data_IF_541682797249
#
_entry.id   IF_541682797249
#
_cell.length_a   1.000
_cell.length_b   1.000
_cell.length_c   1.000
_cell.angle_alpha   90.00
_cell.angle_beta   90.00
_cell.angle_gamma   90.00
#
_symmetry.space_group_name_H-M   'P 1'
#
loop_
_entity.id
_entity.type
_entity.pdbx_description
1 polymer ?
#
# COMPACT_ATOMS: atom_id res chain seq x y z
N UNK A 1 -17.93 -0.16 -24.66
CA UNK A 1 -16.22 1.02 -24.85
C UNK A 1 -15.68 0.92 -23.98
N UNK A 2 -14.51 0.10 -24.48
CA UNK A 2 -13.21 -0.27 -23.98
C UNK A 2 -12.08 1.01 -23.95
N UNK A 3 -12.30 1.88 -22.49
CA UNK A 3 -11.41 2.91 -22.67
C UNK A 3 -10.12 2.36 -22.77
N UNK A 4 -9.07 2.84 -24.00
CA UNK A 4 -7.82 2.62 -24.33
C UNK A 4 -6.33 2.28 -22.57
N UNK A 5 -6.80 1.37 -21.80
CA UNK A 5 -5.82 1.43 -20.96
C UNK A 5 -4.26 1.50 -21.44
N UNK A 6 -3.90 3.28 -21.85
CA UNK A 6 -2.36 3.06 -21.54
C UNK A 6 -1.82 2.36 -21.40
N UNK A 7 -1.33 1.63 -21.68
CA UNK A 7 0.10 0.61 -21.16
C UNK A 7 0.80 1.14 -20.32
N UNK A 8 0.27 1.48 -19.04
CA UNK A 8 1.18 1.71 -18.01
C UNK A 8 2.34 1.18 -17.48
N UNK A 9 3.85 1.27 -17.64
CA UNK A 9 4.54 0.59 -17.11
C UNK A 9 4.40 0.48 -16.08
N UNK A 10 4.43 -0.95 -15.78
CA UNK A 10 4.88 -1.76 -13.77
C UNK A 10 5.47 -1.59 -13.77
N UNK A 11 6.64 -0.30 -12.68
CA UNK A 11 8.37 -0.67 -12.31
C UNK A 11 7.99 -1.91 -11.32
N UNK A 12 6.68 -1.85 -10.72
CA UNK A 12 6.86 -2.35 -9.19
C UNK A 12 5.47 -3.13 -8.64
N UNK A 13 5.77 -4.27 -8.10
CA UNK A 13 3.93 -4.89 -7.33
C UNK A 13 4.49 -5.83 -6.55
N UNK A 14 3.58 -5.40 -5.44
CA UNK A 14 3.83 -6.22 -3.93
C UNK A 14 2.65 -5.93 -3.04
N UNK A 15 2.41 -7.12 -2.12
CA UNK A 15 1.32 -7.01 -1.14
C UNK A 15 2.16 -7.22 0.47
N UNK A 16 1.38 -6.33 1.22
CA UNK A 16 2.32 -6.48 2.55
C UNK A 16 2.08 -8.03 2.99
N UNK A 17 3.42 -7.93 4.04
CA UNK A 17 4.04 -9.33 4.58
C UNK A 17 2.85 -9.72 5.81
N UNK A 18 2.35 -11.00 6.01
CA UNK A 18 1.61 -11.58 6.46
C UNK A 18 2.44 -11.18 8.04
N UNK A 19 3.30 -11.17 8.30
CA UNK A 19 4.11 -10.38 9.43
C UNK A 19 3.60 -9.34 10.29
N UNK A 20 2.14 -8.97 9.53
CA UNK A 20 1.66 -7.55 9.91
C UNK A 20 0.89 -8.21 11.49
N UNK A 21 0.58 -9.50 10.74
CA UNK A 21 -0.98 -10.36 12.01
C UNK A 21 -0.28 -11.13 12.63
N UNK A 22 1.28 -11.20 12.77
CA UNK A 22 1.61 -11.98 14.11
C UNK A 22 1.45 -11.80 15.40
N UNK A 23 0.79 -10.57 15.78
CA UNK A 23 0.15 -10.20 17.06
C UNK A 23 -1.26 -10.91 17.16
N UNK A 24 -1.73 -10.19 16.14
CA UNK A 24 -3.46 -11.13 16.31
C UNK A 24 -3.53 -12.55 16.22
N UNK A 25 -2.91 -13.28 15.20
CA UNK A 25 -1.81 -14.68 15.04
C UNK A 25 -2.20 -15.57 16.54
N UNK A 26 -1.06 -15.04 17.28
CA UNK A 26 -0.16 -15.17 18.34
C UNK A 26 -1.61 -15.21 19.52
N UNK A 27 -2.31 -14.00 19.54
CA UNK A 27 -3.50 -13.88 20.49
C UNK A 27 -4.47 -14.51 19.99
N UNK A 28 -4.64 -14.92 18.80
CA UNK A 28 -5.83 -15.91 18.69
C UNK A 28 -5.23 -17.37 19.27
N UNK A 29 -4.15 -18.16 18.88
CA UNK A 29 -3.58 -19.17 19.34
C UNK A 29 -3.23 -19.45 20.75
N UNK A 30 -3.21 -18.47 21.76
CA UNK A 30 -3.13 -18.03 23.12
C UNK A 30 -4.74 -18.89 23.56
N UNK A 31 -5.67 -18.05 22.58
CA UNK A 31 -7.27 -17.94 23.32
C UNK A 31 -7.84 -19.24 22.68
N UNK A 32 -7.84 -19.53 21.63
CA UNK A 32 -7.85 -21.26 21.67
C UNK A 32 -7.22 -22.40 22.25
N UNK A 33 -6.06 -22.11 22.85
CA UNK A 33 -5.78 -23.22 23.94
C UNK A 33 -6.36 -23.00 25.20
N UNK A 34 -6.70 -21.99 25.69
CA UNK A 34 -7.86 -21.45 26.52
C UNK A 34 -9.05 -22.16 26.31
N UNK A 35 -9.89 -22.09 25.32
CA UNK A 35 -11.38 -22.84 24.70
C UNK A 35 -10.71 -23.98 24.94
N UNK A 36 -9.94 -24.44 23.92
CA UNK A 36 -9.59 -26.08 24.12
C UNK A 36 -9.98 -26.71 25.50
N UNK A 37 -8.95 -26.37 26.62
CA UNK A 37 -8.95 -26.58 28.20
C UNK A 37 -10.44 -26.04 28.78
N UNK A 38 -11.15 -25.14 28.60
CA UNK A 38 -12.24 -24.66 28.76
C UNK A 38 -13.52 -25.78 28.28
N UNK A 39 -13.24 -26.49 27.14
CA UNK A 39 -14.35 -26.82 26.63
C UNK A 39 -13.98 -28.14 27.01
N UNK A 40 -12.80 -29.14 27.62
CA UNK A 40 -13.33 -30.12 28.55
C UNK A 40 -14.33 -30.12 29.75
N UNK A 41 -14.67 -28.76 30.37
CA UNK A 41 -15.13 -28.54 31.47
C UNK A 41 -16.65 -28.04 31.05
N UNK A 42 -16.68 -27.49 29.86
CA UNK A 42 -17.65 -27.04 29.47
C UNK A 42 -18.12 -27.26 27.80
N UNK A 43 -18.23 -27.98 27.26
CA UNK A 43 -18.59 -28.86 25.87
C UNK A 43 -18.91 -27.53 24.72
N UNK A 44 -20.20 -26.59 25.08
CA UNK A 44 -20.23 -25.98 24.22
C UNK A 44 -19.10 -24.63 23.85
N UNK A 45 -17.95 -24.64 25.11
CA UNK A 45 -17.08 -23.55 24.66
C UNK A 45 -16.32 -23.90 22.98
N UNK A 46 -16.67 -24.92 23.03
CA UNK A 46 -15.90 -25.41 21.34
C UNK A 46 -16.38 -24.82 20.33
N UNK A 47 -17.83 -24.31 20.57
CA UNK A 47 -18.09 -23.23 19.56
C UNK A 47 -17.63 -21.92 19.04
N UNK A 48 -16.90 -21.33 20.12
CA UNK A 48 -15.65 -20.70 19.87
C UNK A 48 -14.98 -20.49 19.17
N UNK A 49 -14.27 -21.89 18.66
CA UNK A 49 -13.63 -22.04 17.60
C UNK A 49 -14.10 -21.66 16.46
N UNK A 50 -14.74 -21.87 15.94
CA UNK A 50 -15.39 -21.58 14.73
C UNK A 50 -15.34 -20.09 14.80
N UNK A 51 -15.82 -19.37 15.55
CA UNK A 51 -15.27 -17.79 15.59
C UNK A 51 -13.94 -17.09 15.71
N UNK A 52 -13.20 -17.64 16.42
CA UNK A 52 -11.71 -17.76 16.42
C UNK A 52 -11.06 -17.71 14.92
N UNK A 53 -11.12 -18.92 14.30
CA UNK A 53 -11.00 -19.56 13.33
C UNK A 53 -12.10 -18.35 11.54
N UNK A 54 -12.90 -17.95 12.24
CA UNK A 54 -13.43 -17.01 11.55
C UNK A 54 -12.68 -15.73 11.08
N UNK A 55 -11.81 -15.22 12.59
CA UNK A 55 -11.31 -14.21 12.79
C UNK A 55 -9.93 -14.54 12.03
N UNK A 56 -9.41 -15.82 12.37
CA UNK A 56 -8.16 -15.44 11.99
C UNK A 56 -8.01 -15.55 10.01
N UNK A 57 -8.87 -16.15 9.28
CA UNK A 57 -9.24 -16.75 8.03
C UNK A 57 -9.10 -14.69 7.29
N UNK A 58 -10.47 -13.84 8.03
CA UNK A 58 -10.49 -12.54 8.23
C UNK A 58 -9.33 -11.82 8.08
N UNK A 59 -8.48 -12.02 9.07
CA UNK A 59 -7.02 -10.96 9.00
C UNK A 59 -6.02 -11.39 8.24
N UNK A 60 -6.27 -13.26 8.04
CA UNK A 60 -5.37 -13.62 6.96
C UNK A 60 -5.54 -12.74 5.10
N UNK A 61 -6.74 -12.76 5.09
CA UNK A 61 -7.28 -12.44 3.80
C UNK A 61 -6.92 -10.84 3.71
N UNK A 62 -7.29 -9.83 4.77
CA UNK A 62 -7.39 -8.80 4.61
C UNK A 62 -6.05 -7.71 4.22
N UNK A 63 -5.06 -8.63 4.78
CA UNK A 63 -3.76 -8.16 4.55
C UNK A 63 -3.26 -8.93 2.99
N UNK A 64 -3.89 -10.12 2.35
CA UNK A 64 -3.35 -10.82 1.52
C UNK A 64 -4.20 -10.10 0.09
N UNK A 65 -5.52 -9.58 0.48
CA UNK A 65 -5.88 -8.91 -0.80
C UNK A 65 -5.54 -7.27 -0.92
N UNK A 66 -4.19 -6.75 -0.12
CA UNK A 66 -4.38 -5.64 -0.30
C UNK A 66 -2.61 -5.14 -1.82
N UNK A 67 -2.92 -5.05 -2.63
CA UNK A 67 -1.68 -4.78 -3.75
C UNK A 67 -1.74 -3.30 -3.75
N UNK A 68 -0.23 -3.31 -4.04
CA UNK A 68 0.66 -1.88 -4.14
C UNK A 68 1.06 -2.03 -5.67
N UNK A 69 0.96 -1.27 -6.60
CA UNK A 69 1.54 -1.21 -7.93
C UNK A 69 2.12 0.24 -8.05
N UNK A 70 3.27 0.37 -8.61
CA UNK A 70 3.89 1.45 -8.59
C UNK A 70 4.19 1.51 -9.97
N UNK A 71 3.69 2.05 -10.90
CA UNK A 71 3.59 2.79 -12.37
C UNK A 71 4.31 4.07 -12.92
N UNK A 72 4.52 3.93 -14.03
CA UNK A 72 5.21 5.43 -14.60
C UNK A 72 4.93 6.56 -13.91
N UNK A 73 3.61 7.20 -13.72
CA UNK A 73 3.11 8.02 -13.51
C UNK A 73 1.87 7.94 -12.01
N UNK A 74 1.85 6.74 -11.54
CA UNK A 74 0.61 6.76 -10.31
C UNK A 74 1.17 5.35 -9.07
N UNK A 75 0.57 5.61 -7.95
CA UNK A 75 0.62 4.64 -7.11
C UNK A 75 -0.88 4.67 -7.07
N UNK A 76 -1.18 2.80 -7.62
CA UNK A 76 -2.17 2.68 -7.11
C UNK A 76 -2.43 1.31 -5.77
N UNK A 77 -2.84 1.50 -5.16
CA UNK A 77 -3.62 0.85 -3.68
C UNK A 77 -4.83 0.10 -4.11
N UNK A 78 -5.04 -1.27 -4.02
CA UNK A 78 -6.07 -2.21 -4.05
C UNK A 78 -6.09 -2.83 -2.92
N UNK A 79 -7.66 -2.29 -2.35
CA UNK A 79 -7.71 -2.84 -0.98
C UNK A 79 -8.66 -3.42 -0.77
N UNK A 80 -9.27 -4.65 0.18
CA UNK A 80 -11.06 -5.28 0.30
C UNK A 80 -10.85 -6.69 -0.18
N UNK A 81 -11.85 -7.45 0.89
CA UNK A 81 -12.09 -8.55 0.94
C UNK A 81 -13.33 -8.97 -0.43
N UNK A 82 -14.42 -8.23 -0.04
CA UNK A 82 -15.43 -8.25 -0.67
C UNK A 82 -16.06 -7.39 -1.07
N UNK A 83 -15.93 -6.14 -0.72
CA UNK A 83 -15.64 -4.85 -2.00
C UNK A 83 -14.52 -4.40 -2.30
N UNK A 84 -13.70 -4.10 -3.38
CA UNK A 84 -13.07 -3.85 -4.06
C UNK A 84 -12.63 -2.29 -4.28
N UNK A 85 -12.15 -1.64 -3.18
CA UNK A 85 -11.64 -0.46 -3.40
C UNK A 85 -10.12 -0.16 -4.13
N UNK A 86 -10.52 0.77 -5.20
CA UNK A 86 -8.84 1.28 -5.33
C UNK A 86 -8.85 2.39 -5.45
N UNK A 87 -7.81 2.91 -4.72
CA UNK A 87 -7.64 4.13 -4.29
C UNK A 87 -6.01 4.56 -5.59
N UNK A 88 -5.92 5.83 -6.14
CA UNK A 88 -4.56 6.30 -6.86
C UNK A 88 -4.00 7.58 -6.50
N UNK A 89 -3.10 7.47 -6.26
CA UNK A 89 -2.11 8.90 -5.85
C UNK A 89 -1.22 8.80 -7.08
N UNK A 90 -1.52 9.96 -7.60
CA UNK A 90 -0.06 10.69 -8.72
C UNK A 90 1.26 10.94 -8.04
N UNK A 91 2.26 10.36 -8.67
CA UNK A 91 3.48 10.68 -8.16
C UNK A 91 4.17 12.05 -7.98
N UNK A 92 3.81 12.82 -8.67
CA UNK A 92 4.18 14.37 -9.03
C UNK A 92 3.24 14.95 -7.55
N UNK A 93 2.31 14.14 -7.06
CA UNK A 93 2.10 15.20 -5.66
C UNK A 93 2.43 14.08 -4.39
N UNK A 94 3.68 13.69 -4.35
CA UNK A 94 4.06 12.69 -3.66
C UNK A 94 5.54 13.77 -3.08
N UNK A 95 5.16 14.46 -1.52
CA UNK A 95 6.24 15.74 -1.16
C UNK A 95 7.08 14.78 -0.43
N UNK A 96 7.03 14.20 0.33
CA UNK A 96 8.05 13.25 1.16
C UNK A 96 7.72 11.86 1.52
N UNK A 97 9.02 11.00 1.44
CA UNK A 97 9.01 9.08 1.58
C UNK A 97 9.86 8.90 2.65
N UNK A 98 9.07 8.52 3.78
CA UNK A 98 10.10 8.14 4.96
C UNK A 98 9.84 6.36 5.13
N UNK A 99 11.09 5.92 5.54
CA UNK A 99 11.04 4.11 5.52
C UNK A 99 11.52 4.26 6.93
N UNK A 100 10.28 3.11 7.71
CA UNK A 100 10.05 2.95 8.56
C UNK A 100 10.43 1.89 9.17
N UNK A 101 11.68 1.07 9.78
CA UNK A 101 12.01 -0.05 10.26
C UNK A 101 11.69 -0.76 11.66
N UNK A 102 11.02 -1.21 12.13
CA UNK A 102 10.82 -1.96 13.71
C UNK A 102 11.84 -2.54 13.53
N UNK A 103 12.17 -2.66 15.18
CA UNK A 103 13.31 -4.02 15.50
C UNK A 103 12.66 -5.07 14.76
N UNK A 104 11.67 -6.11 14.95
CA UNK A 104 11.21 -7.12 14.14
C UNK A 104 11.57 -6.94 12.73
N UNK A 105 11.05 -5.66 12.21
CA UNK A 105 10.98 -5.43 10.65
C UNK A 105 12.64 -6.08 10.42
N UNK A 106 13.70 -5.66 11.11
CA UNK A 106 15.05 -5.61 10.94
C UNK A 106 15.37 -7.03 11.03
N UNK A 107 14.69 -7.77 11.72
CA UNK A 107 14.99 -9.41 11.75
C UNK A 107 14.47 -9.84 10.55
N UNK A 108 13.67 -9.25 9.95
CA UNK A 108 12.63 -10.16 9.06
C UNK A 108 13.05 -9.78 7.25
N UNK A 109 13.62 -8.93 7.29
CA UNK A 109 14.23 -8.16 6.28
C UNK A 109 12.85 -7.01 5.54
N UNK A 110 12.37 -6.87 6.36
CA UNK A 110 10.89 -5.98 6.19
C UNK A 110 11.20 -4.55 6.23
N UNK A 111 10.32 -3.66 5.25
CA UNK A 111 10.24 -2.42 5.78
C UNK A 111 9.14 -1.64 5.40
N UNK A 112 8.79 -0.59 6.31
CA UNK A 112 7.30 -0.04 5.86
C UNK A 112 7.85 1.33 5.29
N UNK A 113 7.19 2.15 4.40
CA UNK A 113 7.30 2.90 3.39
C UNK A 113 6.03 3.80 3.74
N UNK A 114 6.32 5.51 4.34
CA UNK A 114 5.13 6.32 4.21
C UNK A 114 5.52 7.31 3.17
N UNK A 115 4.89 8.08 2.79
CA UNK A 115 4.51 8.68 1.62
C UNK A 115 3.80 10.02 2.07
N UNK A 116 4.15 10.84 2.09
CA UNK A 116 3.55 12.21 2.50
C UNK A 116 3.25 12.63 1.09
N UNK A 117 1.56 13.24 0.85
CA UNK A 117 1.33 13.74 -0.19
C UNK A 117 0.80 15.20 0.04
N UNK A 118 0.23 15.45 -1.09
CA UNK A 118 -0.40 16.86 -1.18
C UNK A 118 -2.04 16.48 -1.53
N UNK A 119 -1.97 15.42 -1.92
CA UNK A 119 -3.35 14.93 -2.19
C UNK A 119 -4.21 14.65 -1.17
N UNK A 120 -5.86 15.61 -0.75
CA UNK A 120 -5.99 16.04 0.04
C UNK A 120 -7.41 14.59 0.96
N UNK A 121 -7.17 14.03 -0.39
CA UNK A 121 -8.03 12.13 0.46
C UNK A 121 -7.23 11.46 0.74
N UNK A 122 -5.67 11.62 0.60
CA UNK A 122 -4.85 10.93 0.81
C UNK A 122 -3.60 11.59 1.21
N UNK A 123 -3.35 11.90 2.36
CA UNK A 123 -2.16 13.01 2.67
C UNK A 123 -1.46 12.38 2.99
N UNK A 124 -1.46 10.65 3.82
CA UNK A 124 -0.40 10.32 4.07
C UNK A 124 -0.62 8.47 3.97
N UNK A 125 -0.18 7.89 2.91
CA UNK A 125 -0.14 6.93 2.40
C UNK A 125 0.86 5.57 3.12
N UNK A 126 0.39 4.77 3.55
CA UNK A 126 1.34 4.01 4.41
C UNK A 126 1.74 2.46 3.28
N UNK A 127 2.79 2.03 2.97
CA UNK A 127 2.64 0.34 2.08
C UNK A 127 3.67 0.02 3.50
N UNK A 128 2.82 -0.53 4.14
CA UNK A 128 3.57 -1.37 5.13
C UNK A 128 4.05 -2.62 4.73
N UNK A 129 4.96 -3.08 6.14
CA UNK A 129 6.03 -4.81 6.02
C UNK A 129 6.06 -5.32 4.51
N UNK A 130 6.98 -4.68 3.59
CA UNK A 130 6.90 -4.83 2.27
C UNK A 130 8.47 -5.77 2.50
N UNK A 131 8.93 -6.64 1.59
CA UNK A 131 10.08 -7.10 0.95
C UNK A 131 10.90 -6.19 0.24
N UNK A 132 12.24 -5.71 0.26
CA UNK A 132 13.07 -5.04 -0.38
C UNK A 132 12.31 -3.69 -0.50
N UNK A 133 12.06 -3.04 0.80
CA UNK A 133 11.41 -1.58 1.08
C UNK A 133 13.08 -0.56 0.68
N UNK A 134 14.21 -0.78 0.51
CA UNK A 134 14.93 0.28 0.25
C UNK A 134 14.71 0.12 -1.29
N UNK A 135 14.90 -1.05 -1.65
CA UNK A 135 14.72 -0.89 -3.78
C UNK A 135 13.68 -0.23 -4.25
N UNK A 136 12.09 -0.38 -3.18
CA UNK A 136 11.14 0.25 -3.92
C UNK A 136 11.45 2.08 -3.16
N UNK A 137 12.05 2.29 -2.12
CA UNK A 137 11.98 3.71 -2.04
C UNK A 137 12.69 4.21 -2.93
N UNK A 138 14.03 3.85 -3.44
CA UNK A 138 14.75 4.44 -4.65
C UNK A 138 14.07 4.27 -5.79
N UNK A 139 13.57 3.35 -6.30
CA UNK A 139 12.45 3.41 -7.44
C UNK A 139 11.62 4.60 -6.95
N UNK A 140 10.84 4.77 -6.10
CA UNK A 140 9.76 5.52 -5.67
C UNK A 140 10.13 7.31 -6.03
N UNK A 141 11.41 7.43 -5.50
CA UNK A 141 12.56 8.83 -5.39
C UNK A 141 12.48 8.97 -6.71
N UNK A 142 13.02 7.95 -7.60
CA UNK A 142 13.51 8.00 -8.80
C UNK A 142 12.53 8.36 -9.87
N UNK A 143 11.37 7.72 -9.53
CA UNK A 143 10.14 7.78 -10.69
C UNK A 143 9.44 9.62 -10.44
N UNK A 144 9.25 10.21 -8.69
CA UNK A 144 8.75 11.20 -8.29
C UNK A 144 9.85 12.20 -9.23
N UNK A 145 10.33 12.35 -9.23
CA UNK A 145 11.99 13.29 -9.36
C UNK A 145 11.27 12.86 -11.20
N UNK A 146 11.69 12.21 -11.97
CA UNK A 146 11.21 11.61 -13.01
C UNK A 146 10.03 12.95 -13.57
N UNK A 147 9.17 12.28 -13.00
CA UNK A 147 7.19 12.94 -13.55
C UNK A 147 7.14 14.20 -12.84
N UNK A 148 8.35 14.79 -12.08
CA UNK A 148 7.97 16.10 -11.91
C UNK A 148 9.01 16.88 -12.78
N UNK A 149 9.76 16.33 -13.31
CA UNK A 149 10.72 17.12 -14.45
C UNK A 149 10.04 17.44 -15.47
N UNK A 150 9.21 16.22 -15.68
CA UNK A 150 8.51 16.58 -17.02
C UNK A 150 7.04 17.14 -16.74
N UNK A 151 6.44 17.09 -15.77
CA UNK A 151 5.65 18.42 -15.44
C UNK A 151 5.75 19.49 -15.47
N UNK A 152 7.43 19.68 -14.79
CA UNK A 152 7.53 21.39 -14.88
C UNK A 152 8.38 21.69 -16.29
N UNK A 153 8.35 21.00 -17.02
CA UNK A 153 9.10 21.53 -18.73
C UNK A 153 7.77 21.44 -19.68
N UNK A 154 6.59 20.52 -19.26
CA UNK A 154 5.73 20.93 -20.41
C UNK A 154 4.68 22.04 -19.66
N UNK A 155 4.63 22.99 -18.41
CA UNK A 155 4.17 23.68 -17.81
C UNK A 155 4.92 25.03 -18.32
N UNK A 156 6.44 25.12 -18.26
CA UNK A 156 7.54 25.86 -19.49
C UNK A 156 7.27 26.23 -20.66
N UNK A 157 6.83 24.96 -21.61
CA UNK A 157 6.62 24.82 -22.81
C UNK A 157 4.98 25.76 -23.27
N UNK A 158 4.11 25.40 -22.38
CA UNK A 158 3.17 26.52 -22.67
C UNK A 158 2.59 27.57 -22.10
N UNK A 159 4.12 28.38 -21.50
CA UNK A 159 3.78 29.68 -21.13
C UNK A 159 4.78 30.63 -22.12
N UNK A 160 5.66 29.54 -22.36
CA UNK A 160 6.21 30.11 -24.15
C UNK A 160 5.28 30.23 -25.07
N UNK A 161 4.53 29.41 -25.40
CA UNK A 161 3.73 29.12 -26.41
C UNK A 161 3.03 30.67 -26.14
N UNK A 162 2.26 30.53 -25.12
CA UNK A 162 1.12 31.81 -24.71
C UNK A 162 1.34 32.86 -24.60
N UNK A 163 2.92 33.36 -24.10
CA UNK A 163 3.63 34.88 -24.43
C UNK A 163 4.01 35.18 -25.99
N UNK A 164 4.21 33.96 -26.69
CA UNK A 164 4.72 34.40 -28.67
C UNK A 164 3.02 34.42 -29.07
N UNK A 165 1.90 34.10 -28.71
CA UNK A 165 0.84 34.42 -29.38
C UNK A 165 0.78 36.02 -29.44
N UNK A 166 0.90 36.13 -27.94
CA UNK A 166 0.53 38.19 -27.32
C UNK A 166 1.24 38.95 -28.34
N UNK A 167 2.41 38.68 -28.81
CA UNK A 167 3.45 39.38 -29.61
C UNK A 167 3.34 39.98 -30.79
N UNK A 168 2.51 39.56 -31.71
CA UNK A 168 1.99 39.28 -33.14
C UNK A 168 0.39 39.96 -32.79
N UNK A 169 -0.13 40.70 -32.27
CA UNK A 169 -0.86 41.26 -32.56
C UNK A 169 -1.50 43.35 -32.86
#
# INVERSE_FOLDING_TARGET
MLWPMTEENTFWRGSPSQWLNIWPFTGAAVSAVGVLIGGLFFPPAFAALILLSAYVLWKYLSVRTQVFELTSERLRVTSGIINQKIDEIELYRVKDTQMIRSWWMRLTGLASIVLETSDRGMPNLTIPAIRGGLELREQLRKQVELVRDQKRVREMDFDEAHVGDLGHG
#
